data_IF_939030292731
#
_entry.id   IF_939030292731
#
_cell.length_a   1.000
_cell.length_b   1.000
_cell.length_c   1.000
_cell.angle_alpha   90.00
_cell.angle_beta   90.00
_cell.angle_gamma   90.00
#
_symmetry.space_group_name_H-M   'P 1'
#
loop_
_entity.id
_entity.type
_entity.pdbx_description
1 polymer ?
#
# COMPACT_ATOMS: atom_id res chain seq x y z
N UNK A 1 27.75 -26.67 -7.01
CA UNK A 1 26.63 -25.89 -7.12
C UNK A 1 26.67 -25.34 -8.21
N UNK A 2 25.37 -25.44 -9.50
CA UNK A 2 25.72 -25.08 -10.63
C UNK A 2 25.65 -23.71 -10.98
N UNK A 3 26.05 -23.56 -12.16
CA UNK A 3 26.69 -21.73 -12.56
C UNK A 3 25.35 -21.13 -12.70
N UNK A 4 24.19 -22.06 -13.10
CA UNK A 4 22.96 -20.96 -12.79
C UNK A 4 22.56 -20.44 -11.79
N UNK A 5 22.33 -21.14 -10.73
CA UNK A 5 22.02 -20.72 -9.56
C UNK A 5 23.13 -19.85 -9.06
N UNK A 6 24.45 -19.55 -9.41
CA UNK A 6 25.64 -18.21 -9.03
C UNK A 6 24.90 -17.35 -9.95
N UNK A 7 24.18 -17.13 -10.87
CA UNK A 7 23.70 -16.31 -12.34
C UNK A 7 22.49 -15.68 -11.64
N UNK A 8 21.45 -16.60 -11.13
CA UNK A 8 20.11 -16.11 -10.73
C UNK A 8 20.46 -15.63 -9.03
N UNK A 9 21.34 -15.80 -8.27
CA UNK A 9 22.04 -14.96 -7.34
C UNK A 9 22.38 -13.83 -7.77
N UNK A 10 23.40 -13.64 -8.50
CA UNK A 10 23.86 -12.44 -8.92
C UNK A 10 23.14 -11.31 -9.32
N UNK A 11 21.80 -11.55 -9.94
CA UNK A 11 20.66 -10.98 -10.70
C UNK A 11 19.90 -10.45 -9.50
N UNK A 12 19.74 -11.69 -8.96
CA UNK A 12 18.74 -11.25 -7.52
C UNK A 12 19.57 -10.38 -6.83
N UNK A 13 20.71 -10.11 -6.72
CA UNK A 13 21.35 -9.39 -5.54
C UNK A 13 21.52 -7.68 -6.53
N UNK A 14 21.95 -7.60 -7.47
CA UNK A 14 21.77 -6.30 -8.38
C UNK A 14 20.60 -5.50 -8.34
N UNK A 15 19.15 -6.67 -8.31
CA UNK A 15 18.00 -5.63 -8.50
C UNK A 15 17.99 -5.28 -6.88
N UNK A 16 17.93 -6.14 -5.66
CA UNK A 16 17.90 -5.54 -4.49
C UNK A 16 19.00 -4.67 -4.38
N UNK A 17 20.25 -4.22 -4.75
CA UNK A 17 21.16 -3.19 -4.83
C UNK A 17 20.81 -2.02 -4.63
N UNK A 18 19.77 -2.09 -5.84
CA UNK A 18 19.16 -0.89 -7.08
C UNK A 18 17.91 -0.38 -5.85
N UNK A 19 17.29 -1.47 -5.10
CA UNK A 19 16.28 -0.53 -4.24
C UNK A 19 16.81 -0.20 -2.96
N UNK A 20 17.95 -0.89 -2.38
CA UNK A 20 18.16 -0.73 -1.18
C UNK A 20 19.52 -0.33 -1.04
N UNK A 21 19.66 1.09 -0.65
CA UNK A 21 21.26 1.35 -0.29
C UNK A 21 20.80 2.43 0.82
N UNK A 22 21.94 2.41 2.04
CA UNK A 22 21.95 2.94 3.24
C UNK A 22 21.67 4.43 3.03
N UNK A 23 21.62 5.18 1.67
CA UNK A 23 21.37 6.96 1.13
C UNK A 23 20.19 6.28 1.26
N UNK A 24 19.13 6.11 0.75
CA UNK A 24 17.92 5.35 0.18
C UNK A 24 16.98 5.23 1.48
N UNK A 25 17.42 4.61 2.17
CA UNK A 25 16.81 4.23 3.18
C UNK A 25 16.53 5.39 4.28
N UNK A 26 18.16 6.00 4.74
CA UNK A 26 17.75 7.18 5.38
C UNK A 26 16.65 8.22 5.05
N UNK A 27 16.79 8.17 4.24
CA UNK A 27 15.84 9.47 3.06
C UNK A 27 14.55 9.22 3.54
N UNK A 28 14.49 8.00 3.28
CA UNK A 28 13.10 7.11 3.42
C UNK A 28 12.45 7.45 4.91
N UNK A 29 13.28 7.03 6.13
CA UNK A 29 12.92 7.08 7.47
C UNK A 29 12.78 8.33 7.41
N UNK A 30 13.47 9.64 6.94
CA UNK A 30 13.25 10.78 7.61
C UNK A 30 12.21 11.41 7.14
N UNK A 31 11.85 11.03 5.44
CA UNK A 31 10.46 11.76 4.50
C UNK A 31 9.12 11.13 4.87
N UNK A 32 9.16 9.71 5.24
CA UNK A 32 7.72 8.91 5.26
C UNK A 32 7.88 8.48 5.98
N UNK A 33 8.67 6.86 6.81
CA UNK A 33 8.20 5.92 7.15
C UNK A 33 8.11 6.54 8.96
N UNK A 34 9.21 7.84 9.46
CA UNK A 34 8.92 8.00 10.73
C UNK A 34 7.97 8.71 11.15
N UNK A 35 7.53 9.77 9.72
CA UNK A 35 6.26 10.36 10.52
C UNK A 35 4.93 9.29 10.32
N UNK A 36 4.46 8.35 9.42
CA UNK A 36 4.25 7.46 9.58
C UNK A 36 3.92 6.66 10.92
N UNK A 37 4.98 5.99 11.25
CA UNK A 37 4.61 5.61 12.61
C UNK A 37 4.74 6.18 14.08
N UNK A 38 4.95 7.83 13.82
CA UNK A 38 4.06 8.45 14.73
C UNK A 38 2.61 8.82 14.56
N UNK A 39 1.94 8.47 13.63
CA UNK A 39 0.63 8.27 13.32
C UNK A 39 -0.10 6.59 13.70
N UNK A 40 0.84 6.17 14.48
CA UNK A 40 0.00 4.49 15.18
C UNK A 40 -0.54 5.00 16.24
N UNK A 41 -1.87 4.21 16.34
CA UNK A 41 -2.40 4.17 17.98
C UNK A 41 -2.12 3.96 18.76
N UNK A 42 -0.82 3.26 18.69
CA UNK A 42 0.31 3.01 19.92
C UNK A 42 1.39 3.60 19.68
N UNK A 43 2.14 4.73 20.17
CA UNK A 43 3.41 6.18 19.85
C UNK A 43 4.41 5.15 20.81
N UNK A 44 5.97 5.13 20.08
CA UNK A 44 7.11 4.97 20.91
C UNK A 44 7.31 6.20 21.90
N UNK A 45 7.24 6.00 23.14
CA UNK A 45 7.32 7.40 24.49
C UNK A 45 8.89 8.23 23.89
N UNK A 46 9.66 7.95 23.11
CA UNK A 46 10.78 8.23 22.37
C UNK A 46 10.64 8.53 21.25
N UNK A 47 9.85 8.30 20.39
CA UNK A 47 10.03 8.94 18.90
C UNK A 47 10.81 7.60 17.72
N UNK A 48 10.90 6.25 18.90
CA UNK A 48 12.03 5.62 18.05
C UNK A 48 13.61 6.84 17.64
N UNK A 49 13.60 7.19 19.20
CA UNK A 49 14.86 7.91 19.16
C UNK A 49 16.29 6.95 18.81
N UNK A 50 15.88 5.69 19.49
CA UNK A 50 17.31 4.82 19.13
C UNK A 50 17.69 4.47 18.08
N UNK A 51 15.90 4.20 17.35
CA UNK A 51 16.61 4.05 16.11
C UNK A 51 17.18 4.73 14.85
N UNK A 52 16.16 6.13 14.88
CA UNK A 52 16.41 7.45 14.98
C UNK A 52 18.69 7.86 14.70
N UNK A 53 19.10 7.84 16.19
CA UNK A 53 20.36 7.86 16.45
C UNK A 53 21.29 6.86 15.69
N UNK A 54 20.63 5.46 15.92
CA UNK A 54 21.58 4.56 15.41
C UNK A 54 21.19 4.29 13.62
N UNK A 55 20.35 5.18 12.83
CA UNK A 55 20.38 4.73 11.96
C UNK A 55 21.06 4.64 10.66
N UNK A 56 22.64 5.04 10.66
CA UNK A 56 23.73 4.62 9.87
C UNK A 56 23.93 3.16 10.13
N UNK A 57 23.99 2.58 11.39
CA UNK A 57 23.96 0.99 11.49
C UNK A 57 23.44 0.48 11.10
N UNK A 58 21.74 0.52 11.51
CA UNK A 58 20.49 -0.07 11.30
C UNK A 58 20.38 0.12 9.69
N UNK A 59 20.53 1.09 8.73
CA UNK A 59 20.79 0.81 7.23
C UNK A 59 21.64 0.46 6.61
N UNK A 60 22.86 0.20 7.22
CA UNK A 60 23.61 -0.88 6.54
C UNK A 60 23.16 -2.78 7.00
N UNK A 61 23.02 -2.56 8.30
CA UNK A 61 22.17 -3.77 8.59
C UNK A 61 21.25 -4.55 7.71
N UNK A 62 20.14 -3.40 7.39
CA UNK A 62 19.02 -3.70 6.37
C UNK A 62 19.59 -4.12 4.71
N UNK A 63 20.42 -3.20 4.53
CA UNK A 63 21.27 -4.01 3.09
C UNK A 63 21.59 -5.64 3.38
N UNK A 64 22.77 -5.32 4.76
CA UNK A 64 23.66 -6.71 4.46
C UNK A 64 22.70 -7.88 4.41
N UNK A 65 21.39 -8.01 5.61
CA UNK A 65 20.57 -8.95 5.29
C UNK A 65 19.25 -9.17 4.32
N UNK A 66 19.20 -8.04 3.77
CA UNK A 66 18.21 -8.13 2.40
C UNK A 66 18.79 -8.93 1.74
N UNK A 67 20.16 -8.57 1.31
CA UNK A 67 20.88 -8.98 -0.05
C UNK A 67 21.60 -10.11 0.21
N UNK A 68 21.78 -10.49 1.45
CA UNK A 68 22.43 -12.04 1.79
C UNK A 68 20.98 -13.44 1.38
N UNK A 69 19.84 -12.47 1.52
CA UNK A 69 18.68 -13.08 1.35
C UNK A 69 18.26 -13.54 2.51
N UNK A 70 18.63 -13.21 3.83
CA UNK A 70 18.12 -13.41 5.44
C UNK A 70 16.93 -12.98 5.46
N UNK A 71 16.30 -11.87 5.44
CA UNK A 71 15.53 -11.14 5.95
C UNK A 71 13.96 -11.59 6.14
N UNK A 72 13.34 -11.63 7.24
CA UNK A 72 12.53 -11.66 7.86
C UNK A 72 12.13 -11.13 8.42
N UNK A 73 10.32 -10.57 8.33
CA UNK A 73 9.95 -9.70 9.44
C UNK A 73 9.53 -10.06 10.57
N UNK A 74 9.71 -9.10 11.73
CA UNK A 74 10.14 -9.53 13.15
C UNK A 74 8.19 -9.79 13.44
N UNK A 75 8.21 -10.58 13.92
CA UNK A 75 6.64 -10.67 15.07
C UNK A 75 5.76 -9.09 15.33
N UNK A 76 4.73 -9.50 14.45
CA UNK A 76 4.38 -7.50 14.85
C UNK A 76 3.36 -7.61 16.07
N UNK A 77 3.08 -6.05 16.98
CA UNK A 77 2.54 -5.90 17.41
C UNK A 77 1.07 -5.86 17.20
N UNK A 78 -0.22 -6.70 17.66
CA UNK A 78 -1.33 -6.70 17.40
C UNK A 78 -2.61 -6.12 18.65
N UNK A 79 -3.35 -5.29 18.01
CA UNK A 79 -4.13 -4.51 19.06
C UNK A 79 -5.55 -4.68 18.45
N UNK A 80 -6.93 -4.68 19.08
CA UNK A 80 -8.11 -5.00 18.75
C UNK A 80 -8.31 -3.21 18.90
N UNK A 81 -8.85 -2.49 17.80
CA UNK A 81 -9.15 -1.32 17.71
C UNK A 81 -11.17 -1.03 17.26
N UNK A 82 -12.03 -0.48 18.57
CA UNK A 82 -13.24 -0.73 17.99
C UNK A 82 -13.49 0.33 16.93
N UNK A 83 -14.30 -0.37 15.87
CA UNK A 83 -15.54 0.84 14.89
C UNK A 83 -16.78 0.80 15.57
N UNK A 84 -17.16 2.14 14.65
CA UNK A 84 -18.91 2.14 15.03
C UNK A 84 -19.38 0.85 15.04
N UNK A 85 -20.22 0.81 15.94
CA UNK A 85 -21.50 -0.30 16.45
C UNK A 85 -20.54 -1.58 16.79
N UNK A 86 -19.28 -1.58 17.53
CA UNK A 86 -19.33 -2.08 18.31
C UNK A 86 -18.26 -3.56 17.26
N UNK A 87 -17.92 -3.10 16.61
CA UNK A 87 -16.93 -4.42 14.99
C UNK A 87 -15.90 -4.29 15.81
N UNK A 88 -14.90 -5.07 15.99
CA UNK A 88 -13.52 -4.96 16.30
C UNK A 88 -12.82 -5.12 15.13
N UNK A 89 -11.92 -4.44 14.85
CA UNK A 89 -10.91 -4.40 13.94
C UNK A 89 -9.71 -4.73 14.40
N UNK A 90 -8.42 -5.59 13.64
CA UNK A 90 -7.40 -6.03 14.19
C UNK A 90 -6.44 -4.65 13.81
N UNK A 91 -5.71 -4.06 14.64
CA UNK A 91 -4.79 -3.35 13.92
C UNK A 91 -3.35 -4.12 14.09
N UNK A 92 -2.34 -3.36 13.08
CA UNK A 92 -1.17 -4.09 13.40
C UNK A 92 0.00 -3.34 12.94
N UNK A 93 0.92 -3.10 14.01
CA UNK A 93 1.70 -2.11 14.16
C UNK A 93 3.66 -3.34 14.13
N UNK A 94 4.11 -2.52 12.81
CA UNK A 94 5.38 -3.36 12.34
C UNK A 94 6.65 -2.79 13.29
N UNK A 95 7.55 -3.33 12.96
CA UNK A 95 8.93 -2.50 13.95
C UNK A 95 9.27 -1.80 12.72
N UNK A 96 10.07 -0.60 13.25
CA UNK A 96 11.05 0.53 12.53
C UNK A 96 11.72 -0.26 10.42
N UNK A 97 12.22 -1.36 11.61
CA UNK A 97 13.19 -2.07 10.61
C UNK A 97 12.32 -2.98 9.48
N UNK A 98 11.11 -3.43 9.69
CA UNK A 98 10.13 -4.07 8.83
C UNK A 98 9.60 -2.69 7.86
N UNK A 99 9.06 -2.02 8.52
CA UNK A 99 8.03 -0.81 7.93
C UNK A 99 9.02 0.33 6.85
N UNK A 100 10.15 -0.14 7.46
CA UNK A 100 11.54 0.42 6.34
C UNK A 100 11.67 -0.20 4.70
N UNK A 101 11.87 -1.63 5.23
CA UNK A 101 12.18 -2.61 4.47
C UNK A 101 11.07 -2.66 3.39
N UNK A 102 10.11 -3.01 3.99
CA UNK A 102 8.49 -2.93 3.03
C UNK A 102 8.45 -1.39 2.08
N UNK A 103 8.49 -0.53 3.06
CA UNK A 103 8.27 0.91 2.30
C UNK A 103 9.54 1.34 1.20
N UNK A 104 11.06 0.78 1.17
CA UNK A 104 12.03 1.01 0.60
C UNK A 104 11.49 0.02 -0.87
N UNK A 105 11.03 -1.16 -0.67
CA UNK A 105 10.57 -2.27 -2.07
C UNK A 105 8.82 -1.39 -2.84
N UNK A 106 8.44 -1.33 -2.03
CA UNK A 106 6.74 -0.10 -2.56
C UNK A 106 7.37 0.82 -3.17
N UNK A 107 8.87 1.70 -2.39
CA UNK A 107 8.85 2.82 -3.56
C UNK A 107 9.83 2.55 -4.80
N UNK A 108 10.65 1.45 -4.61
CA UNK A 108 10.93 1.12 -6.03
C UNK A 108 10.40 0.34 -7.01
N UNK A 109 8.68 -0.25 -6.59
CA UNK A 109 8.17 -0.28 -7.06
C UNK A 109 6.63 0.87 -7.69
N UNK A 110 6.91 1.14 -6.86
CA UNK A 110 5.20 2.57 -6.66
C UNK A 110 5.37 3.50 -8.39
N UNK A 111 6.23 3.91 -8.77
CA UNK A 111 5.95 4.53 -10.50
C UNK A 111 5.50 3.53 -11.57
N UNK A 112 6.08 2.45 -11.43
CA UNK A 112 5.62 1.24 -12.87
C UNK A 112 4.15 0.95 -12.57
N UNK A 113 3.36 1.06 -10.60
CA UNK A 113 2.21 0.58 -10.39
C UNK A 113 1.19 1.83 -10.63
N UNK A 114 2.03 3.10 -10.57
CA UNK A 114 1.14 4.34 -10.42
C UNK A 114 1.04 4.40 -12.23
N UNK A 115 2.03 4.52 -12.81
CA UNK A 115 2.01 4.46 -14.38
C UNK A 115 0.93 3.36 -15.10
N UNK A 116 0.35 2.33 -14.16
CA UNK A 116 -0.49 1.02 -14.65
C UNK A 116 -1.81 1.70 -14.13
N UNK A 117 -1.98 2.51 -13.68
CA UNK A 117 -3.54 2.82 -13.28
C UNK A 117 -4.20 2.95 -14.62
N UNK A 118 -5.31 2.21 -13.95
CA UNK A 118 -6.49 2.21 -15.37
C UNK A 118 -7.59 3.58 -15.39
N UNK A 119 -7.57 4.46 -14.61
CA UNK A 119 -7.99 5.80 -14.25
C UNK A 119 -7.53 6.32 -13.21
N UNK A 120 -7.56 7.65 -13.34
CA UNK A 120 -7.29 9.07 -12.80
C UNK A 120 -8.87 9.35 -11.62
N UNK A 121 -9.68 8.84 -11.86
CA UNK A 121 -10.96 8.69 -10.73
C UNK A 121 -10.54 7.43 -9.57
N UNK A 122 -9.69 7.19 -9.35
CA UNK A 122 -9.24 6.11 -8.06
C UNK A 122 -8.31 6.65 -7.68
N UNK A 123 -8.68 6.62 -6.14
CA UNK A 123 -7.74 7.51 -4.91
C UNK A 123 -7.73 6.77 -3.63
N UNK A 124 -6.73 7.20 -2.88
CA UNK A 124 -5.85 6.43 -2.09
C UNK A 124 -5.41 7.76 -1.01
N UNK A 125 -5.13 7.29 0.11
CA UNK A 125 -4.39 8.15 1.18
C UNK A 125 -2.66 7.89 1.22
N UNK A 126 -2.24 9.00 0.62
CA UNK A 126 -0.73 9.16 0.99
C UNK A 126 -0.29 9.83 2.10
N UNK A 127 0.56 9.25 2.68
CA UNK A 127 1.41 10.05 3.54
C UNK A 127 2.90 11.36 2.97
N UNK A 128 2.91 12.33 3.68
CA UNK A 128 3.89 13.26 3.28
C UNK A 128 5.30 12.67 2.69
N UNK A 129 5.45 12.36 1.49
CA UNK A 129 6.99 12.17 1.21
C UNK A 129 7.47 13.69 1.27
N UNK A 130 7.98 14.07 1.96
CA UNK A 130 8.61 15.43 2.45
C UNK A 130 7.26 16.60 2.93
N UNK A 131 7.54 17.11 4.54
CA UNK A 131 7.57 18.18 4.39
C UNK A 131 7.95 19.60 3.62
N UNK A 132 7.80 19.77 2.45
CA UNK A 132 7.99 20.71 1.90
C UNK A 132 7.28 22.17 2.42
N UNK A 133 7.77 23.19 2.56
CA UNK A 133 7.64 24.06 2.83
C UNK A 133 5.98 24.72 1.73
N UNK A 134 4.94 25.24 2.32
CA UNK A 134 4.24 25.29 1.63
C UNK A 134 4.33 26.25 0.21
N UNK A 135 5.27 27.22 -0.37
CA UNK A 135 5.59 27.77 -1.83
C UNK A 135 6.55 26.44 -2.44
N UNK A 136 7.01 25.21 -2.15
CA UNK A 136 7.51 24.42 -3.23
C UNK A 136 7.06 23.18 -3.68
N UNK A 137 5.37 23.58 -3.61
CA UNK A 137 4.69 22.55 -3.95
C UNK A 137 4.54 22.34 -5.51
N UNK A 138 5.48 21.37 -5.83
CA UNK A 138 5.08 21.11 -6.98
C UNK A 138 4.34 19.80 -7.24
N UNK A 139 3.26 19.89 -7.80
CA UNK A 139 2.42 19.56 -7.96
C UNK A 139 1.95 17.97 -8.65
N UNK A 140 2.03 17.04 -7.86
CA UNK A 140 1.88 15.69 -7.92
C UNK A 140 0.05 15.72 -7.37
N UNK A 141 -0.75 15.26 -8.51
CA UNK A 141 -1.62 14.91 -8.22
C UNK A 141 -2.16 14.13 -7.17
N UNK A 142 -1.92 13.46 -6.42
CA UNK A 142 -2.06 13.53 -5.61
C UNK A 142 -1.42 13.47 -4.07
N UNK A 143 -1.27 14.44 -3.91
CA UNK A 143 -0.30 14.74 -2.42
C UNK A 143 -1.06 14.82 -1.71
N UNK A 144 -2.22 15.58 -1.00
CA UNK A 144 -2.82 15.69 -0.11
C UNK A 144 -4.68 15.24 0.02
N UNK A 145 -4.99 14.19 1.04
CA UNK A 145 -6.16 13.68 1.31
C UNK A 145 -7.24 14.57 1.61
N UNK A 146 -7.04 15.55 2.31
CA UNK A 146 -7.88 17.17 2.55
C UNK A 146 -8.37 17.59 1.37
N UNK A 147 -7.36 17.86 0.08
CA UNK A 147 -7.33 18.00 -0.98
C UNK A 147 -8.12 17.54 -2.25
N UNK A 148 -7.47 15.90 -2.20
CA UNK A 148 -8.05 14.68 -2.77
C UNK A 148 -9.51 14.24 -2.64
N UNK A 149 -10.05 14.74 -1.13
CA UNK A 149 -11.48 14.02 -0.54
C UNK A 149 -12.70 15.51 -1.27
N UNK A 150 -12.72 17.01 -0.69
CA UNK A 150 -13.27 17.09 -1.20
C UNK A 150 -13.15 17.22 -3.39
N UNK A 151 -12.31 16.58 -3.64
CA UNK A 151 -12.06 16.49 -5.43
C UNK A 151 -13.25 15.27 -5.81
N UNK A 152 -13.41 14.28 -4.79
CA UNK A 152 -13.69 13.18 -4.94
C UNK A 152 -15.50 13.54 -4.82
N UNK A 153 -15.58 14.34 -3.41
CA UNK A 153 -17.40 14.96 -3.29
C UNK A 153 -17.60 15.21 -4.72
N UNK A 154 -16.58 16.47 -4.94
CA UNK A 154 -17.12 17.71 -6.16
C UNK A 154 -17.57 16.04 -7.60
N UNK A 155 -16.61 14.99 -7.73
CA UNK A 155 -16.50 13.88 -8.93
C UNK A 155 -17.89 13.42 -8.50
N UNK A 156 -17.84 13.24 -7.24
CA UNK A 156 -19.89 12.40 -7.06
C UNK A 156 -20.84 13.36 -7.60
N UNK A 157 -20.97 14.62 -6.94
CA UNK A 157 -22.00 15.97 -7.18
C UNK A 157 -21.88 16.06 -9.02
N UNK A 158 -20.95 15.72 -9.48
CA UNK A 158 -20.94 15.91 -11.16
C UNK A 158 -22.08 14.52 -11.67
N UNK A 159 -22.01 13.46 -11.19
CA UNK A 159 -22.69 12.17 -11.48
C UNK A 159 -24.12 12.48 -11.23
N UNK A 160 -24.17 13.11 -9.77
CA UNK A 160 -26.27 13.28 -9.68
C UNK A 160 -26.58 15.00 -10.72
N UNK A 161 -25.47 15.46 -11.50
CA UNK A 161 -25.97 16.21 -12.23
C UNK A 161 -26.37 15.64 -13.52
N UNK A 162 -25.80 14.29 -14.12
CA UNK A 162 -25.29 14.15 -15.08
C UNK A 162 -26.13 12.37 -15.25
N UNK A 163 -26.63 12.02 -14.49
CA UNK A 163 -27.22 11.00 -14.39
C UNK A 163 -28.34 10.50 -13.41
N UNK A 164 -28.92 9.99 -13.69
CA UNK A 164 -30.44 9.85 -12.87
C UNK A 164 -30.71 9.16 -11.85
N UNK A 165 -29.80 8.12 -11.29
CA UNK A 165 -29.28 7.64 -10.15
C UNK A 165 -27.94 7.79 -10.20
N UNK A 166 -27.68 7.32 -8.41
CA UNK A 166 -25.82 7.52 -8.04
C UNK A 166 -26.66 6.19 -6.90
N UNK A 167 -25.37 5.66 -7.57
CA UNK A 167 -24.54 4.77 -6.90
C UNK A 167 -23.94 4.48 -5.53
N UNK A 168 -24.10 4.38 -4.81
CA UNK A 168 -22.96 4.11 -3.49
C UNK A 168 -22.72 2.86 -3.03
N UNK A 169 -21.32 2.48 -3.12
CA UNK A 169 -21.08 1.12 -2.56
C UNK A 169 -19.80 1.41 -1.64
N UNK A 170 -19.45 0.09 -0.63
CA UNK A 170 -18.17 0.26 -0.04
C UNK A 170 -18.32 -1.61 -0.30
N UNK A 171 -16.63 -1.63 0.24
CA UNK A 171 -16.29 -2.98 0.03
C UNK A 171 -16.23 -3.67 1.59
N UNK A 172 -17.10 -4.77 2.22
CA UNK A 172 -17.51 -4.99 3.40
C UNK A 172 -15.93 -5.97 3.98
N UNK A 173 -15.22 -5.44 5.08
CA UNK A 173 -13.96 -6.30 5.29
C UNK A 173 -12.86 -6.05 4.13
N UNK A 174 -12.64 -5.20 3.47
CA UNK A 174 -12.00 -4.74 2.18
C UNK A 174 -10.73 -5.58 2.47
N UNK A 175 -10.01 -5.19 3.48
CA UNK A 175 -8.36 -5.36 4.02
C UNK A 175 -8.74 -6.99 4.80
N UNK A 176 -8.63 -7.15 5.33
CA UNK A 176 -9.73 -8.76 6.00
C UNK A 176 -9.37 -9.77 4.62
N UNK A 177 -10.68 -9.49 3.68
CA UNK A 177 -10.68 -9.92 2.58
C UNK A 177 -9.93 -10.62 1.25
N UNK A 178 -9.03 -9.25 1.39
CA UNK A 178 -8.05 -9.63 0.47
C UNK A 178 -6.73 -11.05 0.33
N UNK A 179 -7.34 -11.67 -1.17
CA UNK A 179 -6.35 -12.47 -1.59
C UNK A 179 -5.02 -12.23 -1.70
N UNK A 180 -4.17 -12.47 -1.03
CA UNK A 180 -2.78 -12.21 -1.31
C UNK A 180 -1.84 -12.85 -2.63
N UNK A 181 -2.87 -14.14 -3.19
CA UNK A 181 -2.06 -14.92 -4.10
C UNK A 181 -2.50 -13.86 -5.75
N UNK A 182 -3.73 -13.30 -5.58
CA UNK A 182 -4.44 -12.63 -6.73
C UNK A 182 -4.11 -11.30 -6.47
N UNK A 183 -3.54 -10.57 -5.48
CA UNK A 183 -2.76 -9.70 -5.50
C UNK A 183 -1.23 -9.65 -5.59
N UNK A 184 -0.70 -10.53 -5.56
CA UNK A 184 0.44 -11.05 -6.41
C UNK A 184 0.37 -10.88 -7.75
N UNK A 185 -0.90 -11.73 -8.29
CA UNK A 185 -0.80 -11.74 -9.50
C UNK A 185 -1.54 -10.66 -10.05
N UNK A 186 -2.00 -9.73 -9.68
CA UNK A 186 -2.30 -8.18 -9.96
C UNK A 186 -1.19 -7.51 -10.12
N UNK A 187 -0.13 -7.51 -8.84
CA UNK A 187 1.21 -6.42 -9.23
C UNK A 187 2.02 -7.57 -10.52
N UNK A 188 1.98 -8.26 -10.76
CA UNK A 188 2.83 -9.37 -11.87
C UNK A 188 2.12 -9.06 -12.93
N UNK A 189 0.75 -8.74 -13.47
CA UNK A 189 0.41 -8.86 -14.82
C UNK A 189 0.62 -7.34 -14.96
N UNK A 190 0.33 -6.09 -14.16
CA UNK A 190 0.30 -4.65 -14.70
C UNK A 190 1.66 -4.10 -14.62
N UNK A 191 2.68 -4.94 -14.24
CA UNK A 191 4.06 -4.28 -14.67
C UNK A 191 5.19 -5.04 -14.14
N UNK A 192 6.21 -5.13 -15.50
CA UNK A 192 7.30 -5.57 -15.43
C UNK A 192 8.48 -5.32 -13.98
N UNK A 193 8.09 -5.81 -13.05
CA UNK A 193 9.19 -5.69 -11.97
C UNK A 193 9.98 -6.83 -11.61
N UNK A 194 11.00 -6.93 -11.13
CA UNK A 194 11.80 -7.67 -10.52
C UNK A 194 11.47 -8.78 -9.80
N UNK A 195 11.26 -10.05 -10.10
CA UNK A 195 10.44 -11.01 -9.27
C UNK A 195 10.95 -10.71 -7.53
N UNK A 196 12.02 -10.83 -7.48
CA UNK A 196 12.45 -10.84 -5.76
C UNK A 196 12.30 -9.73 -5.06
N UNK A 197 11.70 -8.67 -5.84
CA UNK A 197 11.42 -7.37 -5.00
C UNK A 197 9.40 -7.75 -4.84
N UNK A 198 8.63 -8.12 -5.45
CA UNK A 198 7.44 -8.72 -5.27
C UNK A 198 7.50 -9.51 -4.14
N UNK A 199 8.15 -11.11 -4.21
CA UNK A 199 8.12 -12.01 -3.24
C UNK A 199 8.56 -11.34 -2.18
N UNK A 200 9.46 -10.47 -2.29
CA UNK A 200 10.30 -9.81 -0.90
C UNK A 200 9.21 -9.69 0.31
N UNK A 201 8.35 -8.18 -0.62
CA UNK A 201 7.24 -7.52 -0.63
C UNK A 201 5.61 -8.44 0.16
N UNK A 202 5.95 -9.57 -0.79
CA UNK A 202 4.58 -10.45 -0.02
C UNK A 202 5.01 -11.30 1.08
N UNK A 203 6.35 -11.52 1.01
CA UNK A 203 6.85 -12.88 2.21
C UNK A 203 6.69 -11.64 3.72
N UNK A 204 7.05 -10.22 3.66
CA UNK A 204 6.57 -9.19 4.36
C UNK A 204 5.08 -8.89 4.68
N UNK A 205 4.48 -9.29 3.97
CA UNK A 205 3.20 -8.96 4.05
C UNK A 205 2.30 -9.95 4.72
N UNK A 206 2.15 -11.20 4.29
CA UNK A 206 2.28 -12.21 4.87
C UNK A 206 2.85 -12.47 6.31
N UNK A 207 4.03 -12.56 6.63
CA UNK A 207 4.84 -12.25 7.87
C UNK A 207 4.30 -11.22 8.99
N UNK A 208 3.27 -10.05 8.19
CA UNK A 208 3.28 -8.94 9.25
C UNK A 208 1.26 -9.21 9.48
N UNK A 209 0.64 -10.12 9.01
CA UNK A 209 -0.70 -11.03 8.45
C UNK A 209 -0.92 -11.15 10.34
N UNK A 210 -1.96 -10.99 10.56
CA UNK A 210 -2.57 -11.68 12.05
C UNK A 210 -2.46 -13.20 11.81
N UNK A 211 -1.57 -13.52 12.80
CA UNK A 211 -1.42 -15.16 12.92
C UNK A 211 -1.86 -15.53 14.31
N UNK A 212 -2.83 -15.59 14.83
CA UNK A 212 -3.16 -16.12 16.19
C UNK A 212 -2.72 -17.63 16.60
N UNK A 213 -2.10 -17.02 17.59
CA UNK A 213 -1.21 -18.60 18.05
C UNK A 213 -0.15 -19.49 16.97
N UNK A 214 -0.55 -20.85 17.02
CA UNK A 214 0.36 -21.69 16.46
C UNK A 214 -0.80 -22.06 14.66
N UNK A 215 -1.80 -21.21 14.59
CA UNK A 215 -2.62 -21.31 13.10
C UNK A 215 -2.18 -21.38 12.32
N UNK A 216 -2.36 -22.35 11.00
CA UNK A 216 -1.52 -22.27 9.78
C UNK A 216 -1.55 -21.20 9.12
N UNK A 217 -0.39 -20.55 8.46
CA UNK A 217 -0.44 -19.27 7.56
C UNK A 217 -1.63 -18.97 6.92
N UNK A 218 -2.73 -18.21 6.31
CA UNK A 218 -3.40 -17.68 5.85
C UNK A 218 -3.11 -16.62 4.76
N UNK A 219 -3.28 -17.47 3.38
CA UNK A 219 -2.74 -16.27 2.42
C UNK A 219 -3.85 -14.94 2.55
N UNK A 220 -4.65 -15.00 3.09
CA UNK A 220 -5.66 -14.33 3.29
C UNK A 220 -5.58 -13.11 3.91
N UNK A 221 -6.33 -11.52 4.17
CA UNK A 221 -5.71 -10.46 4.58
C UNK A 221 -4.65 -9.41 4.56
N UNK A 222 -5.03 -8.47 4.44
CA UNK A 222 -3.81 -7.46 3.94
C UNK A 222 -3.82 -7.03 5.43
N UNK A 223 -2.82 -6.81 6.19
CA UNK A 223 -2.50 -6.19 7.47
C UNK A 223 -2.88 -5.04 7.59
N UNK A 224 -3.63 -4.25 8.45
CA UNK A 224 -4.44 -3.01 8.59
C UNK A 224 -2.83 -2.50 9.22
N UNK A 225 -2.54 -1.61 8.66
CA UNK A 225 -1.05 -0.52 9.65
C UNK A 225 -1.37 0.68 8.84
N UNK A 226 -1.48 1.93 9.87
CA UNK A 226 -0.80 3.35 9.52
C UNK A 226 0.38 3.09 8.59
N UNK A 227 0.96 2.02 7.71
CA UNK A 227 1.62 2.98 6.46
C UNK A 227 1.67 3.04 5.59
N UNK A 228 1.30 3.52 4.60
CA UNK A 228 0.71 4.09 3.38
C UNK A 228 1.15 2.89 2.27
N UNK A 229 2.14 1.98 2.55
CA UNK A 229 2.72 1.11 1.77
C UNK A 229 1.13 -0.03 1.80
N UNK A 230 0.82 -0.48 2.52
CA UNK A 230 -0.39 -1.37 2.39
C UNK A 230 -1.20 -0.62 1.80
N UNK A 231 -1.56 0.76 2.41
CA UNK A 231 -2.80 1.39 1.70
C UNK A 231 -2.90 1.27 -0.04
N UNK A 232 -1.08 1.58 -0.36
CA UNK A 232 -1.34 1.48 -1.73
C UNK A 232 -1.65 0.18 -2.33
N UNK A 233 -0.78 -0.98 -1.53
CA UNK A 233 -1.15 -2.36 -2.31
C UNK A 233 -2.30 -2.61 -2.24
N UNK A 234 -3.27 -2.37 -1.21
CA UNK A 234 -4.58 -2.43 -1.21
C UNK A 234 -5.28 -1.18 -2.27
N UNK A 235 -5.09 -0.17 -2.65
CA UNK A 235 -5.41 0.21 -4.02
C UNK A 235 -5.24 -0.30 -5.15
N UNK A 236 -3.51 -0.88 -5.46
CA UNK A 236 -3.48 -1.49 -6.96
C UNK A 236 -4.15 -2.87 -7.08
N UNK A 237 -4.96 -3.35 -5.85
CA UNK A 237 -5.27 -4.63 -5.69
C UNK A 237 -6.69 -4.59 -7.21
N UNK A 238 -7.33 -3.45 -6.78
CA UNK A 238 -8.83 -2.89 -6.84
C UNK A 238 -8.62 -1.86 -8.82
N UNK A 239 -7.21 -2.20 -9.47
CA UNK A 239 -6.86 -1.77 -10.82
C UNK A 239 -7.86 -2.59 -11.86
N UNK A 240 -8.06 -3.84 -11.37
CA UNK A 240 -8.67 -4.42 -12.12
C UNK A 240 -10.30 -4.20 -12.25
N UNK A 241 -11.45 -3.89 -11.26
CA UNK A 241 -12.33 -3.36 -10.91
C UNK A 241 -12.18 -2.05 -11.46
N UNK A 242 -11.48 -1.10 -11.33
CA UNK A 242 -11.52 0.20 -11.78
C UNK A 242 -11.53 0.20 -13.61
N UNK A 243 -10.89 -1.23 -13.92
CA UNK A 243 -11.02 -1.16 -15.89
C UNK A 243 -12.05 -1.67 -15.84
N UNK A 244 -12.50 -2.36 -15.54
CA UNK A 244 -14.58 -2.76 -15.44
C UNK A 244 -15.23 -1.75 -15.32
N UNK A 245 -15.23 -0.98 -14.18
CA UNK A 245 -16.19 -0.03 -13.88
C UNK A 245 -15.80 1.59 -15.04
N UNK A 246 -14.46 1.61 -15.77
CA UNK A 246 -14.57 2.48 -16.66
C UNK A 246 -15.15 2.03 -17.44
N UNK A 247 -14.99 0.96 -17.85
CA UNK A 247 -15.79 0.63 -19.38
C UNK A 247 -17.38 0.41 -18.89
N UNK A 248 -17.87 -0.18 -18.25
CA UNK A 248 -19.09 0.02 -17.83
C UNK A 248 -20.07 1.29 -17.07
N UNK A 249 -19.38 2.18 -16.80
CA UNK A 249 -19.69 3.46 -16.46
C UNK A 249 -19.38 4.85 -17.65
N UNK A 250 -18.82 4.49 -18.47
CA UNK A 250 -17.77 5.21 -19.52
C UNK A 250 -17.21 6.02 -18.66
N UNK A 251 -16.32 5.68 -17.83
CA UNK A 251 -15.66 6.45 -17.42
C UNK A 251 -16.10 7.09 -15.49
N UNK A 252 -17.63 7.35 -15.39
CA UNK A 252 -18.26 7.99 -14.52
C UNK A 252 -18.12 7.07 -12.86
N UNK A 253 -17.40 6.79 -12.75
CA UNK A 253 -17.40 6.44 -11.77
C UNK A 253 -16.04 7.48 -10.67
N UNK A 254 -16.05 7.30 -9.59
CA UNK A 254 -15.09 7.60 -8.49
C UNK A 254 -15.36 6.65 -7.53
N UNK A 255 -13.93 6.62 -7.28
CA UNK A 255 -13.41 5.31 -5.98
C UNK A 255 -12.17 5.79 -5.30
N UNK A 256 -12.58 5.97 -3.61
CA UNK A 256 -11.88 5.89 -2.50
C UNK A 256 -11.22 5.06 -1.90
N UNK A 257 -10.40 3.98 -2.10
CA UNK A 257 -10.21 3.09 -1.66
C UNK A 257 -11.31 1.77 -1.66
N UNK A 258 -12.21 1.28 -0.54
CA UNK A 258 -12.97 0.46 -0.63
C UNK A 258 -14.20 1.10 -0.95
N UNK A 259 -14.81 2.70 -1.03
CA UNK A 259 -15.68 3.29 -1.05
C UNK A 259 -15.21 3.66 -2.96
N UNK A 260 -16.82 3.09 -3.53
CA UNK A 260 -16.82 2.93 -4.82
C UNK A 260 -18.08 3.72 -5.08
N UNK A 261 -17.97 5.00 -6.17
CA UNK A 261 -19.64 5.60 -6.63
C UNK A 261 -19.61 6.14 -7.87
N UNK A 262 -20.70 5.63 -8.64
CA UNK A 262 -20.65 5.74 -9.96
C UNK A 262 -22.52 6.46 -10.48
N UNK A 263 -22.20 6.69 -11.19
CA UNK A 263 -23.83 7.12 -12.23
C UNK A 263 -24.55 6.50 -12.92
N UNK A 264 -25.69 6.50 -12.78
CA UNK A 264 -26.29 5.00 -13.51
C UNK A 264 -27.90 5.91 -14.15
N UNK A 265 -28.00 5.95 -15.38
CA UNK A 265 -28.93 6.33 -16.20
C UNK A 265 -30.32 5.77 -16.08
N UNK A 266 -30.15 4.06 -15.67
CA UNK A 266 -31.64 3.41 -14.97
C UNK A 266 -30.98 2.03 -13.61
N UNK A 267 -32.37 1.62 -13.10
CA UNK A 267 -31.75 0.94 -12.19
C UNK A 267 -31.09 -0.31 -12.11
N UNK A 268 -31.91 -0.75 -13.93
CA UNK A 268 -31.54 -2.25 -14.03
C UNK A 268 -29.24 -1.87 -14.56
N UNK A 269 -29.10 -0.90 -15.12
CA UNK A 269 -27.63 -0.39 -15.04
C UNK A 269 -27.18 -0.05 -13.89
N UNK A 270 -27.67 0.28 -12.94
CA UNK A 270 -27.16 0.30 -11.60
C UNK A 270 -27.12 -0.75 -10.80
N UNK A 271 -27.63 -2.24 -11.22
CA UNK A 271 -27.30 -3.40 -10.53
C UNK A 271 -26.53 -3.90 -11.46
N UNK A 272 -26.14 -4.46 -12.47
CA UNK A 272 -25.36 -5.17 -13.28
C UNK A 272 -24.15 -4.68 -13.24
N UNK A 273 -23.93 -3.17 -13.09
CA UNK A 273 -22.69 -2.53 -13.16
C UNK A 273 -21.47 -3.57 -12.16
N UNK A 274 -21.93 -3.74 -10.90
CA UNK A 274 -21.42 -4.72 -9.88
C UNK A 274 -21.24 -5.51 -9.91
#
# INVERSE_FOLDING_TARGET
>A
MSDITAHFHAHRIQELRRAFTPKKLKTLWKSVVKTQMRSFDLVDLHDYYDFTRSIDARTKQICDVVLAGRFRASKPLIYRLEKKHGIKRHMTIASPFDALVLQAIVEAVRIRLEQSQPSRNAYYSRDKHHLKLPHEIKKSPYDLWWQLWPKFQKDIYKFSQAKKYLVVTDLSNYFDSLDLKSLRTAIVHKIKAPEVLIDLMMTIVDDLGWMPDYLPRRQMGLPVIHLESFRFLAHVFLFDADEVLKKRTANHFVRWMDDINFGADTKEVARQTL
#
